data_IF_486355241573
#
_entry.id   IF_486355241573
#
_cell.length_a   1.000
_cell.length_b   1.000
_cell.length_c   1.000
_cell.angle_alpha   90.00
_cell.angle_beta   90.00
_cell.angle_gamma   90.00
#
_symmetry.space_group_name_H-M   'P 1'
#
loop_
_entity.id
_entity.type
_entity.pdbx_description
1 polymer ?
#
# COMPACT_ATOMS: atom_id res chain seq x y z
N UNK A 1 5.98 -8.32 -18.13
CA UNK A 1 5.82 -7.61 -16.83
C UNK A 1 6.05 -5.88 -16.26
N UNK A 2 5.37 -5.43 -16.16
CA UNK A 2 5.52 -3.83 -15.33
C UNK A 2 6.50 -4.19 -13.92
N UNK A 3 7.07 -3.48 -13.92
CA UNK A 3 8.51 -3.58 -12.80
C UNK A 3 7.83 -2.40 -11.61
N UNK A 4 8.43 -2.95 -10.70
CA UNK A 4 7.82 -1.95 -9.26
C UNK A 4 8.79 -0.81 -9.33
N UNK A 5 8.40 0.03 -9.03
CA UNK A 5 9.62 0.85 -8.16
C UNK A 5 9.17 1.48 -6.65
N UNK A 6 9.98 1.54 -5.90
CA UNK A 6 10.10 2.08 -4.82
C UNK A 6 10.44 3.65 -5.03
N UNK A 7 9.47 4.13 -4.65
CA UNK A 7 9.34 5.61 -4.56
C UNK A 7 10.56 6.20 -3.76
N UNK A 8 11.12 5.87 -3.08
CA UNK A 8 12.10 6.16 -2.27
C UNK A 8 13.45 6.31 -3.44
N UNK A 9 13.65 5.13 -3.85
CA UNK A 9 14.25 5.01 -5.16
C UNK A 9 14.42 5.57 -6.43
N UNK A 10 13.25 6.30 -6.76
CA UNK A 10 12.43 7.21 -7.99
C UNK A 10 12.09 8.10 -7.19
N UNK A 11 12.67 9.12 -7.21
CA UNK A 11 12.04 10.48 -6.20
C UNK A 11 10.98 11.23 -7.56
N UNK A 12 12.19 11.44 -8.34
CA UNK A 12 11.51 11.76 -9.91
C UNK A 12 10.11 11.44 -9.87
N UNK A 13 9.46 10.54 -9.76
CA UNK A 13 7.85 10.08 -9.57
C UNK A 13 6.83 10.94 -8.44
N UNK A 14 7.64 11.44 -7.44
CA UNK A 14 6.74 11.78 -6.28
C UNK A 14 5.35 12.83 -6.82
N UNK A 15 5.80 13.50 -7.42
CA UNK A 15 3.96 14.44 -7.97
C UNK A 15 3.77 13.86 -9.43
N UNK A 16 3.85 12.90 -10.10
CA UNK A 16 3.17 11.98 -10.80
C UNK A 16 2.22 11.03 -9.79
N UNK A 17 2.85 10.55 -8.97
CA UNK A 17 2.32 9.31 -7.79
C UNK A 17 1.26 10.20 -6.95
N UNK A 18 1.77 11.49 -6.66
CA UNK A 18 0.65 12.10 -5.21
C UNK A 18 -0.80 12.69 -6.41
N UNK A 19 -0.65 12.66 -7.38
CA UNK A 19 -1.99 12.87 -8.40
C UNK A 19 -2.48 12.10 -9.01
N UNK A 20 -2.06 10.38 -9.29
CA UNK A 20 -2.51 9.45 -9.45
C UNK A 20 -3.58 8.63 -7.89
N UNK A 21 -2.99 8.85 -6.92
CA UNK A 21 -3.20 8.35 -5.91
C UNK A 21 -4.23 9.05 -5.59
N UNK A 22 -4.22 10.32 -5.55
CA UNK A 22 -5.50 11.20 -4.83
C UNK A 22 -6.71 11.01 -6.04
N UNK A 23 -6.29 10.49 -7.23
CA UNK A 23 -7.61 10.17 -8.08
C UNK A 23 -8.01 8.97 -7.94
N UNK A 24 -7.78 8.39 -7.48
CA UNK A 24 -8.14 6.97 -6.58
C UNK A 24 -8.43 6.58 -5.32
N UNK A 25 -8.39 7.69 -4.82
CA UNK A 25 -8.74 7.35 -3.48
C UNK A 25 -9.28 9.24 -3.04
N UNK A 26 -10.09 9.15 -2.01
CA UNK A 26 -10.67 10.46 -1.57
C UNK A 26 -10.24 10.86 -0.61
N UNK A 27 -8.79 11.00 -0.68
CA UNK A 27 -7.39 11.57 0.56
C UNK A 27 -7.10 12.47 0.10
N UNK A 28 -6.87 13.83 0.75
CA UNK A 28 -6.02 14.98 -0.19
C UNK A 28 -5.01 15.25 -0.36
N UNK A 29 -4.88 16.02 -1.30
CA UNK A 29 -3.62 15.68 -2.44
C UNK A 29 -2.60 16.23 -1.30
N UNK A 30 -2.57 16.81 -0.36
CA UNK A 30 -1.30 16.88 0.27
C UNK A 30 -0.87 16.36 1.41
N UNK A 31 -1.79 15.39 1.74
CA UNK A 31 -2.11 13.74 2.77
C UNK A 31 -0.87 12.78 2.07
N UNK A 32 -1.76 13.05 0.75
CA UNK A 32 -0.25 11.85 -0.02
C UNK A 32 0.99 12.90 0.04
N UNK A 33 1.18 13.74 -0.38
CA UNK A 33 2.59 15.09 -1.44
C UNK A 33 3.73 14.67 0.28
N UNK A 34 2.63 15.04 1.68
CA UNK A 34 3.49 14.65 3.04
C UNK A 34 3.83 13.29 3.03
N UNK A 35 3.47 12.64 3.07
CA UNK A 35 3.48 11.02 2.93
C UNK A 35 4.60 10.67 2.26
N UNK A 36 4.49 10.89 0.95
CA UNK A 36 5.58 10.37 0.25
C UNK A 36 7.09 11.68 0.30
N UNK A 37 6.71 12.51 0.38
CA UNK A 37 7.97 13.27 0.86
C UNK A 37 8.61 12.94 1.91
N UNK A 38 8.24 12.50 3.04
CA UNK A 38 8.84 11.72 4.07
C UNK A 38 9.25 10.65 4.12
N UNK A 39 8.90 9.83 3.02
CA UNK A 39 8.89 8.67 2.14
C UNK A 39 10.79 8.38 1.43
N UNK A 40 10.24 9.87 0.53
CA UNK A 40 11.28 10.32 -0.36
C UNK A 40 13.10 10.57 0.90
N UNK A 41 12.78 11.63 1.73
CA UNK A 41 13.48 12.19 2.67
C UNK A 41 14.12 11.19 3.75
N UNK A 42 13.34 10.14 4.00
CA UNK A 42 13.65 9.27 4.88
C UNK A 42 14.37 7.90 5.24
N UNK A 43 15.23 7.43 5.61
CA UNK A 43 15.75 6.04 5.66
C UNK A 43 14.83 5.18 6.49
N UNK A 44 14.06 5.15 7.09
CA UNK A 44 13.13 4.66 8.08
C UNK A 44 12.38 3.80 6.61
N UNK A 45 11.99 2.71 7.15
CA UNK A 45 10.86 1.57 6.67
C UNK A 45 9.62 2.41 6.34
N UNK A 46 8.81 2.71 6.76
CA UNK A 46 7.48 3.82 7.07
C UNK A 46 7.60 5.36 6.98
N UNK A 47 6.90 5.72 6.38
CA UNK A 47 6.13 5.57 5.18
C UNK A 47 6.46 4.61 4.17
N UNK A 48 6.23 3.96 3.23
CA UNK A 48 7.22 3.73 2.13
C UNK A 48 5.83 3.83 0.93
N UNK A 49 6.39 3.74 -0.49
CA UNK A 49 5.57 3.78 -1.84
C UNK A 49 5.93 3.51 -2.60
N UNK A 50 4.93 2.43 -3.14
CA UNK A 50 5.39 2.12 -4.70
C UNK A 50 4.58 2.08 -5.55
N UNK A 51 4.98 1.98 -6.88
CA UNK A 51 4.60 2.30 -8.13
C UNK A 51 4.61 1.63 -9.15
N UNK A 52 4.02 1.10 -9.84
CA UNK A 52 3.82 0.68 -11.46
C UNK A 52 3.54 1.32 -12.74
N UNK A 53 4.68 1.23 -13.54
CA UNK A 53 4.35 2.25 -14.37
C UNK A 53 4.20 1.19 -16.10
N UNK A 54 3.31 1.69 -16.94
CA UNK A 54 3.70 0.75 -18.10
C UNK A 54 4.87 1.36 -19.08
N UNK A 55 4.70 0.73 -20.08
CA UNK A 55 6.12 1.16 -21.35
C UNK A 55 6.20 1.98 -21.34
N UNK A 56 4.83 3.28 -21.34
CA UNK A 56 4.92 4.69 -22.33
C UNK A 56 4.35 5.10 -20.63
N UNK A 57 5.53 5.24 -19.51
CA UNK A 57 5.76 5.80 -17.72
C UNK A 57 4.41 6.03 -17.91
N UNK A 58 3.41 5.77 -18.13
CA UNK A 58 1.94 6.09 -17.66
C UNK A 58 2.04 4.63 -16.05
N UNK A 59 1.35 5.62 -14.69
CA UNK A 59 1.06 4.71 -13.83
C UNK A 59 -0.25 3.89 -14.03
N UNK A 60 -0.11 2.33 -14.06
CA UNK A 60 -0.97 1.67 -13.77
C UNK A 60 -1.09 1.03 -12.36
N UNK A 61 -0.87 1.08 -11.45
CA UNK A 61 -1.03 0.56 -10.57
C UNK A 61 0.12 0.92 -9.07
N UNK A 62 -0.44 0.96 -7.69
CA UNK A 62 0.33 0.78 -6.88
C UNK A 62 -0.04 1.02 -5.78
N UNK A 63 0.53 1.17 -4.42
CA UNK A 63 0.28 0.40 -2.91
C UNK A 63 1.17 1.80 -2.08
N UNK A 64 0.75 2.12 -0.91
CA UNK A 64 1.49 2.28 0.26
C UNK A 64 1.75 1.69 1.20
N UNK A 65 1.98 1.79 2.15
CA UNK A 65 2.72 1.41 3.69
C UNK A 65 2.72 2.49 4.22
N UNK A 66 1.66 2.77 5.09
CA UNK A 66 1.84 3.82 6.39
C UNK A 66 1.38 2.94 7.99
N UNK A 67 1.72 4.06 8.78
CA UNK A 67 1.80 3.79 10.35
C UNK A 67 0.17 3.18 10.66
N UNK A 68 -0.65 4.31 10.31
CA UNK A 68 -2.23 4.09 10.75
C UNK A 68 -3.09 4.08 9.72
N UNK A 69 -3.97 3.35 8.83
CA UNK A 69 -4.76 3.44 7.97
C UNK A 69 -6.19 3.98 8.17
N UNK A 70 -6.39 4.90 9.11
CA UNK A 70 -7.31 5.52 9.62
C UNK A 70 -8.07 4.49 10.80
N UNK A 71 -7.49 3.64 11.08
CA UNK A 71 -8.52 3.12 12.53
C UNK A 71 -7.87 3.42 13.82
N UNK A 72 -9.02 2.90 14.46
CA UNK A 72 -9.00 2.92 15.90
C UNK A 72 -7.90 1.75 16.55
N UNK A 73 -7.03 1.18 15.99
CA UNK A 73 -5.85 -0.17 16.82
C UNK A 73 -4.19 0.30 16.56
N UNK A 74 -4.15 1.64 16.87
CA UNK A 74 -2.76 2.34 16.30
C UNK A 74 -1.43 0.91 17.06
N UNK A 75 -1.58 -0.36 17.39
CA UNK A 75 -1.08 -1.16 17.70
C UNK A 75 -0.60 -1.93 16.76
N UNK A 76 -1.85 -2.13 15.50
CA UNK A 76 -1.64 -3.00 14.66
C UNK A 76 -1.34 -2.27 13.47
N UNK A 77 0.04 -2.10 13.44
CA UNK A 77 0.85 -1.15 12.40
C UNK A 77 1.94 -2.21 11.76
N UNK A 78 2.77 -1.56 10.65
CA UNK A 78 1.98 -0.67 9.83
C UNK A 78 0.77 -1.19 8.86
N UNK A 79 0.55 -0.74 8.01
CA UNK A 79 -0.82 -0.74 7.21
C UNK A 79 -0.38 -0.41 5.79
N UNK A 80 -0.62 -1.78 5.00
CA UNK A 80 -0.89 -1.73 3.47
C UNK A 80 -2.34 -0.65 3.31
N UNK A 81 -1.49 0.24 2.39
CA UNK A 81 -3.02 0.61 1.98
C UNK A 81 -2.86 1.77 0.43
N UNK A 82 -4.12 1.86 0.12
CA UNK A 82 -4.31 2.85 -0.80
C UNK A 82 -3.89 1.89 -2.53
N UNK A 83 -4.24 0.41 -2.21
CA UNK A 83 -3.72 -0.49 -3.20
C UNK A 83 -4.92 -0.51 -4.85
N UNK A 84 -4.58 -0.43 -5.83
CA UNK A 84 -5.31 0.32 -6.55
C UNK A 84 -4.46 -0.58 -7.98
N UNK A 85 -4.97 -1.00 -9.00
CA UNK A 85 -4.91 -1.78 -10.28
C UNK A 85 -5.73 -0.62 -11.09
N UNK A 86 -5.31 -0.06 -12.53
CA UNK A 86 -6.04 0.35 -13.24
C UNK A 86 -6.53 -0.78 -14.14
N UNK A 87 -8.10 -0.77 -14.41
CA UNK A 87 -8.92 -1.58 -14.38
C UNK A 87 -8.42 -2.26 -16.16
N UNK A 88 -7.95 -1.52 -17.17
CA UNK A 88 -7.30 -2.05 -18.08
C UNK A 88 -6.05 -3.22 -17.31
N UNK A 89 -5.62 -2.94 -16.38
CA UNK A 89 -4.64 -4.09 -16.36
C UNK A 89 -4.89 -5.35 -15.04
N UNK A 90 -6.18 -5.05 -14.68
CA UNK A 90 -6.61 -6.48 -13.70
C UNK A 90 -6.73 -7.20 -14.26
N UNK A 91 -6.89 -8.72 -14.03
CA UNK A 91 -6.77 -9.98 -13.63
C UNK A 91 -5.13 -10.50 -14.27
N UNK A 92 -4.45 -10.09 -13.87
CA UNK A 92 -3.16 -10.54 -14.43
C UNK A 92 -2.15 -10.54 -13.46
N UNK A 93 -2.64 -10.74 -12.19
CA UNK A 93 -1.78 -10.43 -10.59
C UNK A 93 -1.05 -9.53 -10.49
N UNK A 94 -1.39 -8.17 -11.01
CA UNK A 94 -0.52 -6.73 -10.78
C UNK A 94 -0.64 -6.95 -9.07
N UNK A 95 -1.94 -6.99 -8.80
CA UNK A 95 -2.20 -6.79 -6.80
C UNK A 95 -1.25 -7.74 -5.97
N UNK A 96 -1.44 -8.98 -6.63
CA UNK A 96 -0.62 -10.06 -6.05
C UNK A 96 0.50 -10.01 -5.72
N UNK A 97 1.09 -9.17 -7.12
CA UNK A 97 2.34 -8.94 -7.20
C UNK A 97 3.57 -7.98 -6.51
N UNK A 98 2.37 -6.97 -6.03
CA UNK A 98 2.56 -5.65 -5.57
C UNK A 98 3.23 -6.29 -4.36
N UNK A 99 1.66 -6.98 -3.44
CA UNK A 99 1.59 -7.36 -1.66
C UNK A 99 2.98 -8.06 -1.54
N UNK A 100 3.13 -9.13 -2.88
CA UNK A 100 4.62 -10.06 -1.96
C UNK A 100 5.70 -9.04 -2.63
N UNK A 101 5.95 -8.39 -2.76
CA UNK A 101 7.08 -7.50 -3.11
C UNK A 101 6.73 -6.31 -1.78
N UNK A 102 6.13 -5.96 -1.40
CA UNK A 102 5.40 -5.34 -0.41
C UNK A 102 6.06 -6.36 0.85
N UNK A 103 5.92 -7.15 0.99
CA UNK A 103 5.98 -8.18 1.92
C UNK A 103 7.81 -8.46 2.15
N UNK A 104 8.58 -8.61 0.76
CA UNK A 104 9.43 -9.40 0.61
C UNK A 104 10.87 -7.92 1.01
N UNK A 105 9.76 -6.66 0.11
CA UNK A 105 10.87 -5.59 1.06
C UNK A 105 11.08 -5.14 2.29
N UNK A 106 9.60 -4.96 2.57
CA UNK A 106 9.79 -4.37 4.57
C UNK A 106 9.71 -5.68 5.30
N UNK A 107 10.52 -7.27 4.52
CA UNK A 107 10.61 -8.14 5.64
C UNK A 107 12.12 -8.03 5.68
N UNK A 108 12.97 -7.23 4.83
CA UNK A 108 14.17 -6.70 4.37
C UNK A 108 14.64 -5.64 5.20
N UNK A 109 14.07 -4.65 5.61
CA UNK A 109 14.09 -3.81 6.24
C UNK A 109 13.55 -4.08 8.07
N UNK A 110 13.42 -5.34 8.71
CA UNK A 110 13.30 -5.97 10.03
C UNK A 110 11.92 -5.98 10.28
N UNK A 111 10.86 -5.41 9.15
CA UNK A 111 9.57 -5.56 9.85
C UNK A 111 8.93 -7.16 9.50
N UNK A 112 8.44 -7.64 10.62
CA UNK A 112 8.07 -8.65 10.86
C UNK A 112 6.58 -8.93 9.95
N UNK A 113 5.14 -8.39 10.20
CA UNK A 113 4.06 -8.64 10.17
C UNK A 113 3.27 -7.01 9.33
N UNK A 114 2.68 -7.31 8.97
CA UNK A 114 2.25 -6.14 8.21
C UNK A 114 0.51 -6.21 8.23
N UNK A 115 -0.25 -4.86 8.30
CA UNK A 115 -1.39 -5.05 8.38
C UNK A 115 -2.50 -4.68 7.06
N UNK A 116 -3.52 -4.42 7.08
CA UNK A 116 -4.33 -3.82 6.23
C UNK A 116 -5.77 -3.95 6.84
N UNK A 117 -6.87 -2.97 6.34
CA UNK A 117 -8.61 -2.76 6.30
C UNK A 117 -8.60 -2.97 5.25
N UNK A 118 -10.02 -3.00 4.88
CA UNK A 118 -10.46 -3.83 3.58
C UNK A 118 -12.02 -4.33 3.81
N UNK A 119 -12.56 -4.37 3.13
CA UNK A 119 -13.96 -4.65 2.85
C UNK A 119 -14.08 -6.13 2.09
N UNK A 120 -13.06 -6.49 0.92
CA UNK A 120 -13.00 -7.43 0.47
C UNK A 120 -12.62 -8.79 1.36
N UNK A 121 -13.59 -10.20 1.09
CA UNK A 121 -13.57 -10.93 1.80
C UNK A 121 -12.68 -12.11 1.19
N UNK A 122 -12.27 -12.58 -0.15
CA UNK A 122 -11.73 -13.30 -0.74
C UNK A 122 -10.41 -13.09 -1.06
N UNK A 123 -10.08 -11.54 -1.86
CA UNK A 123 -9.29 -11.51 -2.05
C UNK A 123 -7.70 -11.66 -1.73
N UNK A 124 -7.87 -10.92 -0.62
CA UNK A 124 -6.47 -11.44 0.66
C UNK A 124 -6.32 -12.54 0.92
N UNK A 125 -7.26 -13.18 1.27
CA UNK A 125 -7.22 -14.41 1.55
C UNK A 125 -6.19 -15.89 0.54
N UNK A 126 -6.83 -15.42 -0.93
CA UNK A 126 -6.06 -15.44 -1.37
C UNK A 126 -5.06 -15.49 -1.69
N UNK A 127 -3.82 -14.05 -1.46
CA UNK A 127 -3.59 -13.97 -1.56
C UNK A 127 -2.33 -14.01 -0.38
N UNK A 128 -2.84 -14.86 0.55
CA UNK A 128 -2.23 -15.34 1.70
C UNK A 128 -2.39 -14.79 3.06
N UNK A 129 -3.05 -13.79 3.18
CA UNK A 129 -3.32 -12.88 4.45
C UNK A 129 -4.14 -13.81 4.78
N UNK A 130 -4.40 -12.97 6.02
CA UNK A 130 -5.61 -14.27 7.17
C UNK A 130 -6.43 -12.82 7.88
N UNK A 131 -7.66 -13.13 8.17
CA UNK A 131 -8.77 -12.53 8.68
C UNK A 131 -8.19 -12.49 10.30
N UNK A 132 -8.02 -10.94 11.20
CA UNK A 132 -7.55 -11.27 12.49
C UNK A 132 -8.26 -10.70 13.47
N UNK A 133 -8.75 -9.61 13.39
CA UNK A 133 -9.99 -8.85 13.93
C UNK A 133 -10.48 -7.73 13.06
N UNK A 134 -11.56 -7.15 13.59
CA UNK A 134 -12.38 -6.33 13.35
C UNK A 134 -11.78 -4.78 14.10
N UNK A 135 -11.84 -3.81 13.33
CA UNK A 135 -11.44 -2.81 13.59
C UNK A 135 -12.77 -1.30 13.37
N UNK A 136 -12.26 -0.63 13.82
CA UNK A 136 -13.63 0.98 13.41
C UNK A 136 -12.63 2.07 12.88
N UNK A 137 -13.13 2.36 12.24
CA UNK A 137 -12.65 3.70 11.20
C UNK A 137 -13.64 5.35 12.54
N UNK A 138 -13.01 6.24 11.38
CA UNK A 138 -12.82 7.50 12.71
C UNK A 138 -14.64 7.69 12.70
N UNK A 139 -15.16 7.11 12.26
CA UNK A 139 -16.98 6.89 11.93
C UNK A 139 -17.70 6.18 12.86
N UNK A 140 -16.98 5.31 13.32
CA UNK A 140 -17.40 4.57 14.38
C UNK A 140 -17.87 3.16 13.39
N UNK A 141 -17.19 2.95 11.63
CA UNK A 141 -18.03 1.96 10.96
C UNK A 141 -16.67 0.65 11.04
N UNK A 142 -17.49 -0.41 11.53
CA UNK A 142 -16.47 -1.41 11.15
C UNK A 142 -16.09 -2.30 10.24
N UNK A 143 -14.75 -2.27 10.69
CA UNK A 143 -13.83 -2.67 8.96
C UNK A 143 -12.72 -3.77 9.53
N UNK A 144 -12.70 -4.69 8.59
CA UNK A 144 -12.09 -6.14 8.42
C UNK A 144 -10.65 -5.90 8.67
N UNK A 145 -9.71 -6.17 9.09
CA UNK A 145 -8.20 -6.12 9.44
C UNK A 145 -7.77 -8.02 9.35
N UNK A 146 -7.02 -7.48 8.31
CA UNK A 146 -6.22 -8.56 7.63
C UNK A 146 -4.27 -8.55 8.34
N UNK A 147 -3.65 -9.77 8.46
CA UNK A 147 -2.09 -9.95 8.80
C UNK A 147 -1.81 -10.43 7.93
N UNK A 148 -0.27 -10.82 7.78
CA UNK A 148 -0.19 -10.88 6.80
C UNK A 148 1.54 -11.09 7.41
N UNK A 149 2.46 -12.16 7.74
CA UNK A 149 4.02 -12.48 8.23
C UNK A 149 4.73 -12.06 6.59
N UNK A 150 5.92 -11.28 7.02
CA UNK A 150 6.85 -10.78 5.84
C UNK A 150 7.64 -11.85 5.32
N UNK A 151 7.88 -13.21 6.36
CA UNK A 151 8.62 -14.08 5.75
C UNK A 151 7.22 -15.22 5.06
N UNK A 152 7.90 -15.91 3.82
CA UNK A 152 7.25 -16.34 3.20
C UNK A 152 7.89 -17.99 3.27
#
# INVERSE_FOLDING_TARGET
MESIKILRQNPEWLESAVCWFHQKWKVPVEAYRESMRICVENVKAIPQWYIVADSQQRLVAGAGVIENDFHDRPDLSPNVCALFVEEKFRKKGIARYILNFIRKDLGSMGIETLYLVTDHTDFYEKCGWRFLTMVHDKEGFAERMYCASTYQ
#
